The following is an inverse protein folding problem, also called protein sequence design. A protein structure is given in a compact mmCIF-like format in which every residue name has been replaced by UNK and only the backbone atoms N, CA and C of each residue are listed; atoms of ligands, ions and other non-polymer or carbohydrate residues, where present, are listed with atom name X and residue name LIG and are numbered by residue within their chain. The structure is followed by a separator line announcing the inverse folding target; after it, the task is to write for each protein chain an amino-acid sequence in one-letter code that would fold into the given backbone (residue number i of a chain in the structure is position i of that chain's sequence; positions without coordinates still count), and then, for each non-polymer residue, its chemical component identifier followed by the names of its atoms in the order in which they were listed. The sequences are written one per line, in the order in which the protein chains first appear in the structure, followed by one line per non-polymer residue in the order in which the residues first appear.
data_IF_154439127616
#
_entry.id   IF_154439127616
#
_cell.length_a   1.000
_cell.length_b   1.000
_cell.length_c   1.000
_cell.angle_alpha   90.00
_cell.angle_beta   90.00
_cell.angle_gamma   90.00
#
_symmetry.space_group_name_H-M   'P 1'
#
loop_
_entity.id
_entity.type
_entity.pdbx_description
1 polymer ?
#
# COMPACT_ATOMS: atom_id res chain seq x y z
N UNK A 1 -64.45 -18.39 20.47
CA UNK A 1 -63.27 -17.57 19.55
C UNK A 1 -63.33 -16.37 19.49
N UNK A 2 -61.82 -16.11 20.42
CA UNK A 2 -61.00 -14.72 20.51
C UNK A 2 -60.45 -14.59 19.44
N UNK A 3 -60.52 -13.25 19.01
CA UNK A 3 -59.14 -12.67 18.00
C UNK A 3 -58.07 -12.54 18.59
N UNK A 4 -57.02 -13.29 18.05
CA UNK A 4 -55.73 -12.87 18.14
C UNK A 4 -55.05 -11.70 17.39
N UNK A 5 -55.04 -10.61 18.74
CA UNK A 5 -54.20 -9.40 17.82
C UNK A 5 -52.95 -9.21 17.33
N UNK A 6 -52.67 -9.45 16.25
CA UNK A 6 -51.14 -9.49 15.77
C UNK A 6 -50.64 -7.81 16.46
N UNK A 7 -49.63 -8.13 17.24
CA UNK A 7 -48.98 -6.88 17.83
C UNK A 7 -47.09 -7.20 16.62
N UNK A 8 -47.28 -6.47 16.02
CA UNK A 8 -46.33 -6.15 15.11
C UNK A 8 -45.85 -5.27 15.41
N UNK A 9 -45.06 -4.44 16.33
CA UNK A 9 -44.82 -3.01 16.62
C UNK A 9 -43.34 -3.11 15.86
N UNK A 10 -42.95 -2.28 14.87
CA UNK A 10 -41.66 -1.96 14.04
C UNK A 10 -40.35 -1.93 15.55
N UNK A 11 -39.99 -2.50 15.75
CA UNK A 11 -38.62 -1.49 16.44
C UNK A 11 -38.19 -1.16 15.85
N UNK A 12 -38.24 0.76 15.29
CA UNK A 12 -37.53 1.57 15.18
C UNK A 12 -35.84 1.54 15.72
N UNK A 13 -34.85 0.85 15.00
CA UNK A 13 -33.90 1.16 15.61
C UNK A 13 -33.22 2.60 15.35
N UNK A 14 -32.99 3.01 16.89
CA UNK A 14 -32.52 4.62 16.36
C UNK A 14 -31.04 4.36 16.60
N UNK A 15 -30.37 4.83 15.67
CA UNK A 15 -28.86 5.31 15.34
C UNK A 15 -28.26 6.58 16.24
N UNK A 16 -27.34 5.61 17.00
CA UNK A 16 -26.84 6.04 17.93
C UNK A 16 -25.77 7.50 17.27
N UNK A 17 -25.57 8.16 18.32
CA UNK A 17 -24.20 9.41 17.78
C UNK A 17 -22.83 8.78 17.41
N UNK A 18 -22.91 7.51 18.41
CA UNK A 18 -20.98 6.70 18.35
C UNK A 18 -21.46 5.94 16.70
N UNK A 19 -22.66 5.04 16.55
CA UNK A 19 -22.43 4.70 15.06
C UNK A 19 -22.35 5.23 14.06
N UNK A 20 -22.59 7.12 14.05
CA UNK A 20 -22.52 7.88 12.84
C UNK A 20 -21.36 8.31 12.66
N UNK A 21 -20.74 8.35 14.41
CA UNK A 21 -19.28 8.60 14.18
C UNK A 21 -18.23 7.68 13.31
N UNK A 22 -18.45 6.73 13.65
CA UNK A 22 -18.46 5.03 13.12
C UNK A 22 -18.23 5.36 11.68
N UNK A 23 -19.58 5.45 10.73
CA UNK A 23 -20.00 5.23 10.00
C UNK A 23 -19.14 6.64 9.29
N UNK A 24 -18.98 7.49 9.44
CA UNK A 24 -18.27 8.60 8.98
C UNK A 24 -16.87 8.52 8.45
N UNK A 25 -15.98 7.61 9.48
CA UNK A 25 -14.87 6.90 9.62
C UNK A 25 -14.75 6.15 8.61
N UNK A 26 -15.61 4.96 8.42
CA UNK A 26 -15.87 3.91 7.78
C UNK A 26 -15.76 4.73 6.02
N UNK A 27 -17.04 5.54 5.71
CA UNK A 27 -17.08 6.20 4.41
C UNK A 27 -15.45 7.53 4.14
N UNK A 28 -14.65 7.97 5.19
CA UNK A 28 -13.79 8.46 5.04
C UNK A 28 -12.66 7.66 4.47
N UNK A 29 -12.82 6.50 4.60
CA UNK A 29 -11.37 5.60 4.81
C UNK A 29 -11.30 4.87 3.57
N UNK A 30 -13.13 4.09 3.11
CA UNK A 30 -13.45 3.81 1.88
C UNK A 30 -12.95 4.34 0.79
N UNK A 31 -12.30 3.65 -0.26
CA UNK A 31 -11.84 3.84 -1.53
C UNK A 31 -13.13 3.93 -2.59
N UNK A 32 -14.22 2.94 -2.36
CA UNK A 32 -14.91 2.24 -3.14
C UNK A 32 -16.62 3.62 -2.91
N UNK A 33 -16.46 4.27 -1.69
CA UNK A 33 -17.49 4.89 -1.04
C UNK A 33 -16.58 6.43 -2.27
N UNK A 34 -15.96 6.56 -2.46
CA UNK A 34 -15.45 7.75 -3.24
C UNK A 34 -15.66 7.72 -4.65
N UNK A 35 -15.23 6.57 -5.36
CA UNK A 35 -15.94 6.25 -6.38
C UNK A 35 -17.39 6.34 -7.01
N UNK A 36 -18.21 5.88 -6.39
CA UNK A 36 -19.73 5.29 -6.26
C UNK A 36 -20.48 6.97 -6.05
N UNK A 37 -20.18 7.45 -5.10
CA UNK A 37 -20.36 9.16 -4.53
C UNK A 37 -20.88 9.57 -6.15
N UNK A 38 -19.80 9.49 -6.43
CA UNK A 38 -19.08 10.03 -8.43
C UNK A 38 -20.51 9.57 -9.21
N UNK A 39 -20.98 8.11 -9.38
CA UNK A 39 -21.85 6.83 -10.28
C UNK A 39 -22.97 7.47 -9.78
N UNK A 40 -23.56 7.86 -8.43
CA UNK A 40 -24.96 7.80 -7.55
C UNK A 40 -25.84 8.99 -8.00
N UNK A 41 -24.57 10.07 -8.02
CA UNK A 41 -24.87 11.44 -8.86
C UNK A 41 -25.79 11.07 -10.40
N UNK A 42 -26.20 10.09 -11.11
CA UNK A 42 -26.77 10.38 -12.51
C UNK A 42 -27.64 8.91 -12.22
N UNK A 43 -28.23 8.37 -11.38
CA UNK A 43 -29.40 7.64 -11.42
C UNK A 43 -30.56 7.75 -10.35
N UNK A 44 -31.66 8.50 -10.44
CA UNK A 44 -32.61 8.67 -9.68
C UNK A 44 -33.52 7.45 -9.67
N UNK A 45 -33.88 6.37 -9.92
CA UNK A 45 -34.82 5.58 -10.19
C UNK A 45 -34.33 4.22 -9.56
N UNK A 46 -33.23 3.79 -8.73
CA UNK A 46 -32.76 2.61 -8.39
C UNK A 46 -31.53 3.27 -7.08
N UNK A 47 -31.85 4.37 -6.27
CA UNK A 47 -30.88 5.17 -5.46
C UNK A 47 -30.94 4.46 -4.28
N UNK A 48 -31.78 4.26 -3.78
CA UNK A 48 -31.64 3.86 -2.39
C UNK A 48 -31.21 2.04 -2.39
N UNK A 49 -31.40 1.19 -3.52
CA UNK A 49 -30.95 -0.25 -3.23
C UNK A 49 -29.78 -0.10 -3.77
N UNK A 50 -29.02 0.67 -4.50
CA UNK A 50 -28.11 0.94 -4.87
C UNK A 50 -26.85 1.51 -3.44
N UNK A 51 -27.66 2.47 -2.69
CA UNK A 51 -26.83 3.38 -1.82
C UNK A 51 -26.57 1.93 -0.33
N UNK A 52 -27.44 1.04 -0.36
CA UNK A 52 -27.68 0.01 0.50
C UNK A 52 -26.43 -0.96 -0.01
N UNK A 53 -26.38 -1.37 -1.22
CA UNK A 53 -25.49 -2.39 -1.82
C UNK A 53 -23.95 -1.32 -1.50
N UNK A 54 -24.13 -0.44 -1.83
CA UNK A 54 -22.63 0.72 -1.86
C UNK A 54 -22.00 0.55 0.04
N UNK A 55 -23.18 0.32 0.86
CA UNK A 55 -23.10 0.86 2.10
C UNK A 55 -22.61 -0.99 2.04
N UNK A 56 -22.79 -1.77 2.38
CA UNK A 56 -22.92 -3.01 2.79
C UNK A 56 -21.28 -3.06 2.45
N UNK A 57 -20.90 -3.14 1.22
CA UNK A 57 -19.30 -3.31 0.18
C UNK A 57 -18.13 -2.33 1.31
N UNK A 58 -18.68 -0.60 1.33
CA UNK A 58 -18.03 0.02 2.31
C UNK A 58 -17.81 -0.43 3.27
N UNK A 59 -18.52 -1.66 4.10
CA UNK A 59 -17.85 -1.77 5.81
C UNK A 59 -17.84 -3.50 5.44
N UNK A 60 -17.83 -4.09 4.10
CA UNK A 60 -16.89 -5.18 4.15
C UNK A 60 -15.12 -4.98 3.93
N UNK A 61 -15.24 -3.81 3.02
CA UNK A 61 -14.17 -3.12 2.81
C UNK A 61 -13.26 -2.72 4.26
N UNK A 62 -13.92 -1.92 4.94
CA UNK A 62 -13.33 -1.55 6.29
C UNK A 62 -13.42 -2.58 7.58
N UNK A 63 -14.67 -3.27 7.83
CA UNK A 63 -14.59 -3.79 9.08
C UNK A 63 -15.45 -4.62 8.29
N UNK A 64 -15.12 -5.90 8.57
CA UNK A 64 -15.86 -7.45 8.26
C UNK A 64 -16.53 -7.71 9.16
N UNK A 65 -16.14 -7.86 10.54
CA UNK A 65 -16.42 -8.11 11.67
C UNK A 65 -17.69 -7.56 11.96
N UNK A 66 -17.93 -6.40 11.92
CA UNK A 66 -19.14 -5.58 11.89
C UNK A 66 -20.48 -5.99 11.74
N UNK A 67 -20.35 -6.75 10.27
CA UNK A 67 -21.42 -6.92 9.88
C UNK A 67 -21.68 -8.76 10.40
N UNK A 68 -20.79 -9.24 11.50
CA UNK A 68 -21.14 -10.43 12.05
C UNK A 68 -21.71 -10.10 13.34
N UNK A 69 -22.01 -8.98 13.94
CA UNK A 69 -22.28 -8.37 15.63
C UNK A 69 -24.13 -9.06 15.67
N UNK A 70 -24.46 -9.26 14.49
CA UNK A 70 -26.08 -9.60 14.68
C UNK A 70 -26.71 -8.88 13.97
N UNK A 71 -28.17 -9.45 13.10
CA UNK A 71 -29.13 -8.71 11.84
C UNK A 71 -29.29 -7.05 12.27
N UNK A 72 -29.86 -7.14 13.34
CA UNK A 72 -30.05 -5.81 13.35
C UNK A 72 -29.16 -4.94 14.07
N UNK A 73 -27.96 -5.43 14.26
CA UNK A 73 -27.10 -4.00 14.48
C UNK A 73 -26.48 -4.44 13.11
N UNK A 74 -26.11 -5.30 12.32
CA UNK A 74 -25.76 -5.33 10.87
C UNK A 74 -26.61 -4.16 9.56
N UNK A 75 -28.02 -3.98 10.11
CA UNK A 75 -28.93 -3.48 9.41
C UNK A 75 -28.83 -1.83 10.03
N UNK A 76 -28.30 -1.56 11.39
CA UNK A 76 -28.33 -0.53 11.84
C UNK A 76 -26.85 0.54 11.25
N UNK A 77 -25.82 -0.22 11.00
CA UNK A 77 -24.89 -0.16 10.79
C UNK A 77 -24.85 0.46 9.46
N UNK A 78 -25.35 -0.24 8.43
CA UNK A 78 -25.73 0.10 6.81
C UNK A 78 -26.37 1.22 7.16
N UNK A 79 -27.72 1.33 7.77
CA UNK A 79 -28.75 2.33 7.25
C UNK A 79 -27.56 3.87 7.96
N UNK A 80 -26.67 3.59 9.17
CA UNK A 80 -25.68 4.80 9.27
C UNK A 80 -25.01 5.18 8.02
N UNK A 81 -24.57 4.33 7.55
CA UNK A 81 -23.39 4.19 6.46
C UNK A 81 -24.50 4.78 5.42
N UNK A 82 -25.40 4.62 4.72
CA UNK A 82 -26.53 5.91 4.03
C UNK A 82 -26.90 6.75 4.59
N UNK A 83 -26.69 7.51 5.74
CA UNK A 83 -27.20 8.43 6.14
C UNK A 83 -25.68 9.20 5.87
N UNK A 84 -24.77 8.78 6.09
CA UNK A 84 -23.61 9.60 6.14
C UNK A 84 -22.75 9.68 4.82
N UNK A 85 -23.41 8.68 3.70
CA UNK A 85 -22.96 9.24 2.40
C UNK A 85 -24.00 10.15 2.07
N UNK A 86 -25.28 9.87 2.07
CA UNK A 86 -26.15 11.39 1.85
C UNK A 86 -25.24 12.47 2.13
N UNK A 87 -25.45 12.53 3.70
CA UNK A 87 -24.67 14.44 3.65
C UNK A 87 -23.56 14.41 3.39
N UNK A 88 -22.92 13.37 2.82
CA UNK A 88 -21.63 14.46 2.04
C UNK A 88 -21.99 14.63 0.57
N UNK A 89 -23.07 14.02 -0.06
CA UNK A 89 -23.44 14.34 -1.24
C UNK A 89 -24.24 15.36 -1.20
N UNK A 90 -24.68 15.83 -0.32
CA UNK A 90 -25.69 17.34 0.57
C UNK A 90 -24.55 18.59 0.58
N UNK A 91 -23.35 18.17 1.11
CA UNK A 91 -22.31 19.14 1.42
C UNK A 91 -21.48 19.69 0.06
N UNK A 92 -21.37 18.52 -0.94
CA UNK A 92 -20.94 18.65 -1.86
C UNK A 92 -22.11 19.64 -3.20
N UNK A 93 -23.19 19.08 -2.80
CA UNK A 93 -23.77 19.98 -3.51
C UNK A 93 -24.03 21.38 -2.77
N UNK A 94 -23.88 21.70 -2.52
CA UNK A 94 -23.93 22.86 -1.60
C UNK A 94 -22.64 24.07 -1.97
N UNK A 95 -21.38 23.31 -1.94
CA UNK A 95 -20.21 23.92 -2.47
C UNK A 95 -20.42 24.01 -3.82
N UNK A 96 -20.52 23.01 -4.95
CA UNK A 96 -21.17 23.48 -6.07
C UNK A 96 -22.18 24.21 -6.85
N UNK A 97 -22.82 24.56 -5.58
CA UNK A 97 -23.72 25.90 -6.22
C UNK A 97 -22.95 26.85 -5.62
N UNK A 98 -22.38 27.38 -4.38
CA UNK A 98 -21.45 28.62 -4.09
C UNK A 98 -20.50 28.98 -5.01
N UNK A 99 -19.73 27.69 -5.83
CA UNK A 99 -19.01 27.70 -6.89
C UNK A 99 -19.49 28.79 -7.89
N UNK A 100 -20.43 27.75 -8.13
CA UNK A 100 -21.49 28.38 -9.24
C UNK A 100 -22.14 29.78 -8.96
N UNK A 101 -22.50 30.20 -8.32
CA UNK A 101 -22.97 31.59 -7.21
C UNK A 101 -21.44 32.46 -7.61
N UNK A 102 -20.48 32.22 -7.35
CA UNK A 102 -19.52 33.41 -7.62
C UNK A 102 -18.81 33.11 -8.58
N UNK A 103 -18.86 32.59 -9.95
CA UNK A 103 -18.37 32.47 -11.33
C UNK A 103 -19.87 33.58 -12.08
N UNK A 104 -20.70 33.13 -11.45
CA UNK A 104 -21.87 34.43 -11.78
C UNK A 104 -21.25 35.50 -11.36
N UNK A 105 -20.91 36.17 -10.10
CA UNK A 105 -20.02 37.11 -9.61
C UNK A 105 -19.34 37.23 -10.47
N UNK A 106 -18.78 36.78 -10.57
CA UNK A 106 -16.89 37.13 -11.24
C UNK A 106 -17.34 37.56 -13.37
N UNK A 107 -18.17 36.73 -13.94
CA UNK A 107 -18.66 36.58 -15.09
C UNK A 107 -19.45 38.61 -15.41
N UNK A 108 -20.11 38.87 -14.39
CA UNK A 108 -20.81 40.07 -15.06
C UNK A 108 -20.07 41.34 -15.00
N UNK A 109 -18.84 41.39 -14.78
CA UNK A 109 -18.53 42.23 -15.32
C UNK A 109 -17.09 42.52 -16.37
N UNK A 110 -16.74 41.45 -16.95
CA UNK A 110 -16.00 41.45 -19.05
C UNK A 110 -16.75 41.68 -19.61
N UNK A 111 -18.29 41.62 -19.49
CA UNK A 111 -19.36 41.48 -21.27
C UNK A 111 -19.17 43.38 -21.13
N UNK A 112 -18.76 43.96 -20.65
CA UNK A 112 -19.19 45.63 -21.15
C UNK A 112 -18.43 46.72 -21.99
N UNK A 113 -17.03 45.81 -22.36
CA UNK A 113 -16.30 46.70 -22.97
C UNK A 113 -15.08 46.63 -24.46
N UNK A 114 -15.97 45.33 -24.78
CA UNK A 114 -15.48 44.57 -26.11
C UNK A 114 -16.64 44.60 -27.24
N UNK A 115 -17.24 45.78 -27.63
CA UNK A 115 -17.50 46.53 -28.72
C UNK A 115 -17.11 47.33 -29.33
N UNK A 116 -15.32 47.38 -29.41
CA UNK A 116 -14.55 48.40 -30.86
C UNK A 116 -13.27 47.46 -30.75
N UNK A 117 -13.42 46.46 -31.99
CA UNK A 117 -12.25 46.55 -32.71
C UNK A 117 -12.44 45.29 -33.96
N UNK A 118 -13.46 45.35 -34.79
CA UNK A 118 -13.63 45.00 -36.01
C UNK A 118 -12.59 45.97 -36.74
N UNK A 119 -11.19 45.14 -37.32
CA UNK A 119 -10.43 46.02 -38.23
C UNK A 119 -9.24 45.05 -38.95
N UNK A 120 -9.75 43.65 -39.46
CA UNK A 120 -8.88 43.93 -41.04
C UNK A 120 -7.45 43.17 -40.49
N UNK A 121 -7.74 41.90 -41.46
CA UNK A 121 -6.70 41.85 -42.58
C UNK A 121 -7.20 39.82 -42.93
N UNK A 122 -7.18 40.40 -44.24
CA UNK A 122 -7.25 39.14 -45.42
C UNK A 122 -5.55 39.09 -45.54
N UNK A 123 -5.45 37.85 -46.33
CA UNK A 123 -4.22 36.97 -46.78
C UNK A 123 -3.59 35.86 -46.25
N UNK A 124 -3.19 34.81 -46.72
CA UNK A 124 -2.72 34.87 -48.09
C UNK A 124 -2.45 32.96 -47.95
N UNK A 125 -2.78 32.52 -49.23
CA UNK A 125 -2.48 30.71 -48.98
C UNK A 125 -1.12 30.63 -49.28
N UNK A 126 -0.68 29.68 -49.48
CA UNK A 126 0.21 28.33 -50.25
C UNK A 126 0.69 27.16 -49.29
N UNK A 127 0.47 25.88 -49.92
CA UNK A 127 1.23 25.17 -50.44
C UNK A 127 2.67 24.79 -49.80
N UNK A 128 2.87 23.32 -49.50
CA UNK A 128 3.35 22.64 -50.17
C UNK A 128 4.25 21.48 -49.63
N UNK A 129 3.86 20.20 -49.35
CA UNK A 129 4.96 18.98 -50.27
C UNK A 129 6.20 19.12 -49.64
N UNK A 130 6.55 17.90 -48.76
CA UNK A 130 7.24 17.42 -49.43
C UNK A 130 7.67 16.15 -48.42
N UNK A 131 7.68 14.76 -48.90
CA UNK A 131 7.94 13.45 -48.82
C UNK A 131 9.56 13.35 -48.80
N UNK A 132 10.23 12.91 -47.62
CA UNK A 132 11.33 11.52 -47.83
C UNK A 132 11.55 10.97 -46.83
N UNK A 133 11.15 9.81 -46.93
CA UNK A 133 12.65 8.43 -46.78
C UNK A 133 12.81 7.91 -47.44
N UNK A 134 13.60 6.63 -47.61
CA UNK A 134 14.53 6.30 -46.31
C UNK A 134 15.91 6.00 -47.04
N UNK A 135 17.35 5.83 -45.95
CA UNK A 135 18.50 4.92 -46.88
C UNK A 135 19.05 4.03 -45.54
N UNK A 136 19.33 2.78 -45.59
CA UNK A 136 19.93 1.90 -45.21
C UNK A 136 21.26 1.79 -45.79
N UNK A 137 22.41 1.67 -45.32
CA UNK A 137 23.32 0.64 -45.73
C UNK A 137 24.74 0.93 -44.31
N UNK A 138 25.52 -0.97 -44.84
CA UNK A 138 26.83 -0.73 -44.39
C UNK A 138 27.50 -1.11 -42.92
N UNK A 139 27.85 -2.23 -42.32
CA UNK A 139 28.27 -3.23 -42.62
C UNK A 139 30.03 -2.82 -42.18
N UNK A 140 30.42 -4.15 -41.63
CA UNK A 140 31.97 -4.16 -41.70
C UNK A 140 32.46 -3.93 -39.73
N UNK A 141 33.42 -4.25 -39.34
CA UNK A 141 33.77 -6.16 -38.91
C UNK A 141 34.86 -5.46 -38.51
N UNK A 142 36.08 -6.03 -37.70
CA UNK A 142 37.04 -6.09 -36.54
C UNK A 142 36.74 -6.13 -34.71
N UNK A 143 37.05 -7.50 -34.30
CA UNK A 143 38.01 -8.08 -34.57
C UNK A 143 39.54 -7.47 -33.61
N UNK A 144 40.03 -8.11 -32.77
CA UNK A 144 41.37 -7.92 -32.27
C UNK A 144 41.61 -6.86 -31.06
N UNK A 145 42.10 -6.73 -30.11
CA UNK A 145 42.91 -7.79 -29.19
C UNK A 145 44.05 -6.94 -28.28
N UNK A 146 44.25 -7.49 -27.26
CA UNK A 146 45.30 -6.85 -25.88
C UNK A 146 44.76 -6.37 -24.61
N UNK A 147 44.90 -7.23 -23.91
CA UNK A 147 45.76 -7.31 -22.67
C UNK A 147 46.65 -5.95 -21.97
N UNK A 148 46.17 -5.50 -20.92
CA UNK A 148 46.67 -4.77 -19.73
C UNK A 148 46.42 -5.31 -18.79
N UNK A 149 47.22 -6.29 -18.13
CA UNK A 149 47.99 -5.86 -16.71
C UNK A 149 48.16 -4.92 -16.30
N UNK A 150 48.00 -4.08 -15.17
CA UNK A 150 48.72 -3.45 -14.37
C UNK A 150 48.26 -3.75 -13.06
N UNK A 151 49.29 -4.19 -12.28
CA UNK A 151 49.67 -4.46 -10.56
C UNK A 151 49.68 -2.61 -10.55
N UNK A 152 49.08 -2.42 -9.42
CA UNK A 152 49.81 -1.45 -8.69
C UNK A 152 49.12 -1.68 -6.88
N UNK A 153 50.15 -2.55 -6.18
CA UNK A 153 50.58 -2.52 -4.76
C UNK A 153 50.99 -0.48 -4.38
N UNK A 154 50.47 0.23 -3.64
CA UNK A 154 51.23 0.97 -2.47
C UNK A 154 49.74 1.71 -1.63
N UNK A 155 49.57 1.20 -0.29
CA UNK A 155 50.22 2.26 0.61
C UNK A 155 50.13 3.45 0.64
N UNK A 156 49.34 4.17 1.37
CA UNK A 156 48.85 5.66 1.71
C UNK A 156 48.40 5.79 3.42
N UNK A 157 48.67 5.20 4.17
CA UNK A 157 48.57 5.75 5.97
C UNK A 157 48.30 7.51 5.74
N UNK A 158 47.51 7.92 6.23
CA UNK A 158 47.37 8.97 7.31
C UNK A 158 46.33 9.82 7.24
N UNK A 159 46.07 10.40 8.61
CA UNK A 159 45.68 11.66 9.22
C UNK A 159 44.37 12.45 8.80
N UNK A 160 43.16 11.98 9.73
CA UNK A 160 42.92 12.86 10.62
C UNK A 160 43.02 14.75 10.52
N UNK A 161 41.91 15.42 10.92
CA UNK A 161 41.14 16.00 10.93
C UNK A 161 39.65 16.19 11.01
N UNK A 162 39.56 16.50 12.68
CA UNK A 162 39.41 17.80 13.10
C UNK A 162 38.31 18.38 12.73
N UNK A 163 37.24 18.49 12.79
CA UNK A 163 36.10 19.53 13.13
C UNK A 163 35.49 20.15 14.19
N UNK A 164 36.18 21.07 14.71
CA UNK A 164 35.84 21.77 15.70
C UNK A 164 34.52 22.09 15.74
N UNK A 165 33.47 22.20 16.58
CA UNK A 165 33.43 23.24 17.46
C UNK A 165 33.56 24.77 17.47
N UNK A 166 32.18 24.80 16.95
CA UNK A 166 31.48 26.24 17.34
C UNK A 166 30.35 26.04 18.52
N UNK A 167 30.50 26.32 19.46
CA UNK A 167 29.21 27.25 20.72
C UNK A 167 29.03 28.66 20.23
N UNK A 168 28.23 28.84 20.25
CA UNK A 168 27.48 30.43 20.28
C UNK A 168 25.93 29.89 21.36
N UNK A 169 25.63 30.87 22.47
CA UNK A 169 24.93 30.48 23.70
C UNK A 169 24.04 31.64 23.17
N UNK A 170 22.77 31.85 23.62
CA UNK A 170 21.97 32.97 23.79
C UNK A 170 21.09 32.94 24.61
N UNK A 171 21.97 33.08 25.79
CA UNK A 171 20.74 33.63 26.93
C UNK A 171 20.34 34.98 26.78
N UNK A 172 18.60 35.38 26.86
CA UNK A 172 17.86 35.93 26.46
C UNK A 172 16.85 36.34 27.65
N UNK A 173 17.18 36.48 28.75
CA UNK A 173 15.90 37.44 29.66
C UNK A 173 15.45 38.13 29.38
N UNK A 174 14.21 38.04 29.02
CA UNK A 174 13.15 38.68 29.13
C UNK A 174 12.23 38.87 30.02
N UNK A 175 11.74 39.61 31.10
CA UNK A 175 11.09 39.81 32.60
C UNK A 175 9.26 40.02 31.77
N UNK A 176 8.61 39.83 32.82
CA UNK A 176 7.25 40.49 33.76
C UNK A 176 6.57 40.86 32.05
N UNK A 177 5.23 39.91 32.12
CA UNK A 177 3.78 40.32 31.97
C UNK A 177 2.82 40.00 33.35
N UNK A 178 2.16 40.81 34.18
CA UNK A 178 1.07 40.18 35.30
C UNK A 178 -0.31 40.84 34.48
N UNK A 179 -1.19 39.82 34.72
CA UNK A 179 -2.41 40.23 34.51
C UNK A 179 -2.88 39.64 33.22
N UNK A 180 -4.08 38.64 33.55
CA UNK A 180 -5.30 38.39 34.16
C UNK A 180 -5.82 37.66 34.51
N UNK A 181 -6.12 36.75 35.71
CA UNK A 181 -6.73 35.51 36.05
C UNK A 181 -8.26 35.56 35.51
N UNK A 182 -7.80 35.16 33.78
CA UNK A 182 -9.51 34.31 33.59
C UNK A 182 -9.71 33.15 34.44
N UNK A 183 -10.84 32.74 34.96
CA UNK A 183 -10.82 32.01 35.29
C UNK A 183 -11.48 30.31 34.49
N UNK A 184 -10.56 29.72 35.79
CA UNK A 184 -10.27 28.45 35.23
C UNK A 184 -12.01 27.70 34.99
N UNK A 185 -12.01 27.13 34.05
CA UNK A 185 -12.72 25.92 33.75
C UNK A 185 -12.04 24.53 34.39
N UNK A 186 -12.75 24.38 35.37
CA UNK A 186 -12.48 23.07 36.16
C UNK A 186 -13.34 22.03 35.36
N UNK A 187 -12.61 21.98 33.97
CA UNK A 187 -13.55 21.05 33.02
C UNK A 187 -12.62 19.86 33.23
N UNK A 188 -13.65 18.83 33.48
CA UNK A 188 -13.18 17.42 34.37
C UNK A 188 -12.95 16.73 33.18
N UNK A 189 -11.30 17.01 32.73
CA UNK A 189 -10.80 16.14 31.85
C UNK A 189 -9.81 15.29 32.49
N UNK A 190 -11.28 14.32 33.34
CA UNK A 190 -10.68 12.83 33.41
C UNK A 190 -9.51 12.40 32.49
N UNK A 191 -8.61 12.02 32.06
CA UNK A 191 -7.61 11.73 30.79
C UNK A 191 -8.16 10.24 30.79
N UNK A 192 -9.21 9.82 30.24
CA UNK A 192 -9.08 8.61 30.40
C UNK A 192 -8.52 8.17 29.33
N UNK A 193 -6.88 7.90 29.40
CA UNK A 193 -5.65 7.51 28.80
C UNK A 193 -6.20 6.04 28.54
N UNK A 194 -6.66 5.64 27.67
CA UNK A 194 -6.85 4.31 27.32
C UNK A 194 -5.64 4.24 26.54
N UNK A 195 -4.91 3.30 27.25
CA UNK A 195 -3.50 2.85 26.17
C UNK A 195 -3.57 2.70 25.14
N UNK A 196 -3.08 3.33 24.25
CA UNK A 196 -3.28 3.34 22.57
C UNK A 196 -2.95 1.88 22.07
N UNK A 197 -3.84 1.14 21.41
CA UNK A 197 -3.55 -0.10 21.10
C UNK A 197 -2.08 -0.41 20.63
N UNK A 198 -1.15 -1.00 21.13
CA UNK A 198 0.02 -1.30 20.66
C UNK A 198 -0.37 -2.05 19.35
N UNK A 199 -0.15 -1.30 17.62
CA UNK A 199 -0.54 -1.63 16.71
C UNK A 199 0.85 -2.59 15.84
N UNK A 200 2.22 -1.99 16.44
CA UNK A 200 2.94 -2.86 16.42
C UNK A 200 3.26 -4.22 16.39
N UNK A 201 3.82 -4.88 15.62
CA UNK A 201 3.90 -6.26 16.19
C UNK A 201 5.28 -6.39 15.62
N UNK A 202 6.07 -7.86 16.18
CA UNK A 202 7.80 -8.33 16.89
C UNK A 202 7.98 -9.08 16.68
N UNK A 203 8.73 -10.22 15.41
CA UNK A 203 8.79 -11.43 15.54
C UNK A 203 10.41 -11.81 15.10
N UNK A 204 10.90 -12.47 15.86
CA UNK A 204 12.70 -12.58 14.84
C UNK A 204 12.11 -14.20 14.06
N UNK A 205 12.94 -14.12 13.25
CA UNK A 205 13.83 -15.12 12.27
C UNK A 205 14.57 -15.20 11.98
N UNK A 206 14.94 -16.85 11.04
CA UNK A 206 16.42 -16.64 10.31
C UNK A 206 16.04 -17.13 9.18
N UNK A 207 14.63 -16.65 9.03
CA UNK A 207 14.77 -16.84 7.35
C UNK A 207 14.43 -15.27 6.95
N UNK A 208 14.78 -13.95 7.28
CA UNK A 208 14.67 -12.81 6.76
C UNK A 208 14.92 -12.62 5.38
N UNK A 209 16.29 -13.07 4.71
CA UNK A 209 16.68 -12.78 3.31
C UNK A 209 15.68 -13.01 2.52
N UNK A 210 14.41 -14.24 2.81
CA UNK A 210 13.24 -14.57 2.27
C UNK A 210 12.63 -13.50 1.32
N UNK A 211 12.18 -12.37 2.70
CA UNK A 211 11.55 -10.92 1.81
C UNK A 211 12.70 -10.05 1.02
N UNK A 212 13.70 -10.43 0.51
CA UNK A 212 14.91 -9.91 -0.61
C UNK A 212 13.68 -10.63 -1.90
N UNK A 213 13.24 -11.23 -1.61
CA UNK A 213 12.51 -12.03 -3.09
C UNK A 213 11.12 -11.43 -3.11
N UNK A 214 10.86 -10.51 -2.31
CA UNK A 214 9.44 -9.48 -2.61
C UNK A 214 9.83 -9.01 -4.07
N UNK A 215 10.76 -7.98 -4.17
CA UNK A 215 11.29 -7.14 -5.41
C UNK A 215 11.53 -7.98 -6.65
N UNK A 216 11.45 -9.25 -6.47
CA UNK A 216 12.31 -10.01 -7.25
C UNK A 216 10.36 -11.05 -7.92
N UNK A 217 10.01 -10.78 -7.23
CA UNK A 217 8.57 -11.29 -7.05
C UNK A 217 7.63 -9.75 -8.14
N UNK A 218 7.65 -9.24 -8.04
CA UNK A 218 7.15 -7.95 -8.36
C UNK A 218 7.87 -7.34 -10.22
N UNK A 219 8.81 -7.74 -9.91
CA UNK A 219 9.45 -7.67 -11.43
C UNK A 219 9.45 -8.76 -12.28
N UNK A 220 9.05 -9.94 -11.68
CA UNK A 220 8.47 -10.93 -12.52
C UNK A 220 7.31 -11.73 -12.59
N UNK A 221 6.52 -10.19 -12.15
CA UNK A 221 5.02 -10.00 -12.26
C UNK A 221 4.11 -11.48 -11.68
N UNK A 222 4.89 -11.73 -11.14
CA UNK A 222 3.87 -13.77 -10.54
C UNK A 222 2.85 -13.01 -9.34
N UNK A 223 2.66 -11.54 -8.76
CA UNK A 223 1.33 -11.80 -7.71
C UNK A 223 0.34 -11.63 -9.08
N UNK A 224 0.29 -11.19 -9.93
CA UNK A 224 -0.90 -11.14 -11.04
C UNK A 224 -0.94 -12.57 -11.86
N UNK A 225 0.20 -12.92 -11.96
CA UNK A 225 0.31 -14.77 -12.85
C UNK A 225 -0.94 -15.15 -11.74
N UNK A 226 -0.37 -15.10 -10.08
CA UNK A 226 -0.86 -16.41 -9.56
C UNK A 226 -2.14 -15.72 -9.28
N UNK A 227 -2.82 -14.82 -9.45
CA UNK A 227 -4.41 -14.01 -9.61
C UNK A 227 -5.33 -14.55 -10.58
N UNK A 228 -4.23 -14.46 -11.78
CA UNK A 228 -4.86 -15.13 -13.13
C UNK A 228 -5.27 -17.08 -13.02
N UNK A 229 -4.50 -17.40 -11.98
CA UNK A 229 -4.03 -19.00 -12.96
C UNK A 229 -5.86 -19.45 -12.30
N UNK A 230 -5.44 -20.79 -12.88
CA UNK A 230 -7.36 -21.51 -12.94
C UNK A 230 -7.31 -22.19 -11.93
N UNK A 231 -5.70 -22.79 -11.46
CA UNK A 231 -5.67 -23.80 -10.61
C UNK A 231 -5.95 -22.70 -9.00
N UNK A 232 -5.06 -21.84 -9.31
CA UNK A 232 -5.05 -21.16 -7.90
C UNK A 232 -6.00 -20.02 -7.39
N UNK A 233 -7.12 -20.01 -8.60
CA UNK A 233 -8.27 -19.01 -8.39
C UNK A 233 -9.05 -19.00 -7.89
N UNK A 234 -9.36 -20.42 -7.05
CA UNK A 234 -10.42 -20.29 -5.29
C UNK A 234 -9.16 -20.21 -4.21
N UNK A 235 -7.83 -19.91 -4.34
CA UNK A 235 -7.52 -19.55 -3.65
C UNK A 235 -7.37 -17.99 -2.76
N UNK A 236 -6.99 -17.48 -1.94
CA UNK A 236 -6.34 -16.53 -1.62
C UNK A 236 -5.04 -15.78 -1.47
N UNK A 237 -4.68 -14.88 -2.80
CA UNK A 237 -3.49 -14.45 -3.16
C UNK A 237 -1.90 -14.64 -2.08
N UNK A 238 -2.94 -14.27 -0.55
CA UNK A 238 -1.83 -14.36 0.36
C UNK A 238 -1.52 -16.02 0.60
N UNK A 239 -2.58 -16.84 0.48
CA UNK A 239 -2.31 -18.19 0.44
C UNK A 239 -1.21 -18.71 -0.16
N UNK A 240 -1.15 -18.07 -1.73
CA UNK A 240 -0.59 -18.64 -2.60
C UNK A 240 0.98 -18.33 -2.49
N UNK A 241 1.28 -17.04 -1.89
CA UNK A 241 2.30 -16.37 -1.42
C UNK A 241 2.99 -17.01 -0.55
N UNK A 242 2.17 -17.43 0.53
CA UNK A 242 2.70 -18.34 1.33
C UNK A 242 3.06 -19.44 1.79
N UNK A 243 2.30 -20.38 0.28
CA UNK A 243 2.61 -21.49 0.16
C UNK A 243 3.95 -21.59 -0.70
N UNK A 244 4.45 -20.40 -1.54
CA UNK A 244 5.44 -20.00 -2.18
C UNK A 244 6.63 -19.62 -1.56
N UNK A 245 6.61 -19.31 -0.36
CA UNK A 245 7.35 -18.53 0.58
C UNK A 245 7.91 -20.34 1.02
N UNK A 246 7.24 -21.03 2.08
CA UNK A 246 7.16 -22.34 2.40
C UNK A 246 8.02 -23.42 1.20
N UNK A 247 8.10 -22.90 -0.04
CA UNK A 247 8.64 -23.87 -1.25
C UNK A 247 10.41 -23.26 -1.43
N UNK A 248 10.67 -22.10 -1.16
CA UNK A 248 11.60 -21.37 -1.09
C UNK A 248 12.37 -21.51 0.03
N UNK A 249 11.75 -21.91 1.08
CA UNK A 249 12.73 -21.54 2.86
C UNK A 249 11.97 -23.02 3.07
N UNK A 250 11.72 -24.18 2.29
CA UNK A 250 11.54 -25.73 2.90
C UNK A 250 11.59 -25.73 4.59
N UNK A 251 12.67 -25.20 5.04
CA UNK A 251 13.24 -25.56 6.80
C UNK A 251 12.26 -24.51 7.93
N UNK A 252 11.41 -23.53 7.22
CA UNK A 252 10.86 -22.49 7.66
C UNK A 252 9.82 -23.11 8.57
N UNK A 253 9.20 -22.93 9.43
CA UNK A 253 8.03 -22.71 9.95
C UNK A 253 6.93 -22.20 9.13
N UNK A 254 5.22 -22.71 9.02
CA UNK A 254 4.35 -22.25 8.67
C UNK A 254 3.75 -21.02 9.21
N UNK A 255 4.43 -21.25 10.50
CA UNK A 255 4.21 -19.58 11.40
C UNK A 255 5.28 -18.84 11.31
N UNK A 256 6.62 -19.32 10.99
CA UNK A 256 7.96 -18.04 10.74
C UNK A 256 7.64 -16.50 10.31
N UNK A 257 7.77 -15.52 11.03
CA UNK A 257 7.69 -14.35 10.91
C UNK A 257 7.77 -14.09 9.37
N UNK A 258 9.06 -14.44 8.53
CA UNK A 258 9.40 -14.47 6.93
C UNK A 258 8.33 -14.10 6.38
N UNK A 259 7.88 -15.88 6.30
CA UNK A 259 7.09 -16.44 5.86
C UNK A 259 5.88 -15.79 5.67
N UNK A 260 5.02 -15.27 6.92
CA UNK A 260 4.04 -14.63 7.06
C UNK A 260 4.27 -12.91 6.55
N UNK A 261 4.96 -12.34 6.57
CA UNK A 261 5.34 -11.02 6.35
C UNK A 261 5.60 -11.13 4.54
N UNK A 262 6.25 -12.31 3.95
CA UNK A 262 6.01 -12.35 2.36
C UNK A 262 4.68 -12.67 2.02
N UNK A 263 4.03 -12.83 2.94
CA UNK A 263 2.28 -13.19 2.17
C UNK A 263 1.21 -11.76 2.84
N UNK A 264 2.15 -10.67 3.62
CA UNK A 264 1.53 -9.21 3.95
C UNK A 264 0.64 -9.91 5.06
N UNK A 265 0.89 -11.16 5.82
CA UNK A 265 0.39 -10.82 7.26
C UNK A 265 1.50 -10.32 8.43
N UNK A 266 0.85 -9.99 9.76
CA UNK A 266 1.95 -9.72 10.72
C UNK A 266 2.03 -10.92 11.53
N UNK A 267 3.49 -11.00 12.02
CA UNK A 267 3.73 -11.97 13.03
C UNK A 267 2.54 -12.67 14.10
N UNK A 268 1.88 -11.91 14.24
CA UNK A 268 1.09 -12.95 15.03
C UNK A 268 -0.33 -12.97 14.79
N UNK A 269 -0.43 -12.89 13.40
CA UNK A 269 -1.66 -13.87 12.29
C UNK A 269 -1.48 -15.28 12.14
N UNK A 270 -2.82 -15.65 11.97
CA UNK A 270 -2.56 -17.24 11.63
C UNK A 270 -1.92 -17.44 10.45
N UNK A 271 -0.98 -18.36 10.16
CA UNK A 271 -0.43 -18.58 9.16
C UNK A 271 -1.99 -18.97 7.69
N UNK A 272 -1.84 -18.63 7.00
CA UNK A 272 -3.09 -18.97 5.72
C UNK A 272 -3.59 -20.60 5.44
N UNK A 273 -2.18 -20.78 5.85
CA UNK A 273 -2.32 -23.09 5.55
C UNK A 273 -3.46 -23.44 6.60
N UNK A 274 -3.75 -22.86 8.01
CA UNK A 274 -4.57 -23.23 8.88
C UNK A 274 -6.34 -23.12 8.39
N UNK A 275 -6.02 -21.99 7.47
CA UNK A 275 -7.81 -21.92 7.05
C UNK A 275 -7.80 -22.78 5.71
N UNK A 276 -6.96 -22.67 4.99
CA UNK A 276 -7.07 -23.15 3.47
C UNK A 276 -7.10 -24.36 3.42
N UNK A 277 -6.60 -25.48 4.53
CA UNK A 277 -5.98 -26.61 4.50
C UNK A 277 -4.94 -27.29 3.43
N UNK A 278 -4.94 -28.15 3.30
CA UNK A 278 -3.15 -28.47 2.57
C UNK A 278 -3.51 -28.54 0.78
N UNK A 279 -2.47 -27.90 -0.31
CA UNK A 279 -2.23 -27.49 -1.44
C UNK A 279 -2.64 -29.36 -1.94
N UNK A 280 -3.43 -29.06 -2.88
CA UNK A 280 -3.70 -30.40 -4.12
C UNK A 280 -2.31 -30.25 -4.51
N UNK A 281 -2.30 -31.89 -5.26
CA UNK A 281 -1.05 -32.30 -6.07
C UNK A 281 -1.20 -31.33 -7.30
N UNK A 282 -2.18 -30.27 -7.84
CA UNK A 282 -2.18 -29.35 -9.11
C UNK A 282 -1.51 -28.20 -7.97
N UNK A 283 -1.99 -28.07 -7.40
CA UNK A 283 -1.66 -26.48 -6.68
C UNK A 283 -0.02 -26.34 -6.34
N UNK A 284 -0.03 -27.84 -5.91
CA UNK A 284 1.48 -28.21 -5.57
C UNK A 284 2.27 -27.70 -6.55
N UNK A 285 2.26 -28.04 -7.46
CA UNK A 285 2.92 -28.29 -9.09
C UNK A 285 3.18 -27.00 -9.47
N UNK A 286 1.81 -26.04 -9.25
CA UNK A 286 1.92 -24.70 -9.77
C UNK A 286 2.93 -23.85 -8.85
N UNK A 287 2.69 -24.29 -7.14
CA UNK A 287 3.25 -23.20 -6.50
C UNK A 287 4.98 -24.00 -6.72
N UNK A 288 5.15 -24.80 -7.16
CA UNK A 288 6.81 -25.51 -7.31
C UNK A 288 7.15 -24.38 -8.52
N UNK A 289 6.58 -24.61 -9.66
CA UNK A 289 6.90 -23.88 -10.67
C UNK A 289 7.13 -22.14 -10.56
N UNK A 290 6.42 -21.58 -10.04
CA UNK A 290 6.66 -20.24 -9.36
C UNK A 290 8.02 -19.89 -8.76
N UNK A 291 8.51 -20.92 -7.75
CA UNK A 291 9.28 -21.15 -6.74
C UNK A 291 10.42 -21.43 -8.16
N UNK A 292 10.21 -22.48 -8.73
CA UNK A 292 11.17 -22.78 -9.65
C UNK A 292 11.76 -21.10 -10.50
N UNK A 293 11.02 -20.73 -11.17
CA UNK A 293 11.10 -19.50 -11.49
C UNK A 293 12.39 -18.34 -10.73
N UNK A 294 11.42 -17.91 -9.33
CA UNK A 294 12.46 -17.62 -8.94
C UNK A 294 13.55 -18.08 -8.53
N UNK A 295 13.87 -19.23 -8.72
CA UNK A 295 15.06 -19.35 -8.40
C UNK A 295 16.10 -19.64 -9.82
N UNK A 296 15.74 -19.64 -11.00
CA UNK A 296 16.45 -19.79 -12.21
C UNK A 296 17.12 -18.05 -12.22
N UNK A 297 15.92 -17.11 -11.53
CA UNK A 297 16.34 -16.23 -11.80
C UNK A 297 17.66 -15.63 -10.51
N UNK A 298 17.27 -16.01 -9.70
CA UNK A 298 18.69 -15.52 -8.18
C UNK A 298 19.43 -16.26 -8.78
N UNK A 299 19.77 -17.14 -9.83
CA UNK A 299 20.90 -17.62 -10.53
C UNK A 299 21.82 -16.67 -11.28
N UNK A 300 20.77 -15.96 -12.14
CA UNK A 300 21.05 -15.16 -13.32
C UNK A 300 21.88 -13.81 -12.44
N UNK A 301 21.06 -13.30 -11.50
CA UNK A 301 21.43 -12.15 -10.40
C UNK A 301 23.16 -12.45 -9.35
N UNK A 302 23.04 -13.69 -8.78
CA UNK A 302 24.09 -14.15 -8.59
C UNK A 302 25.11 -15.45 -9.14
N UNK A 303 25.94 -14.71 -10.15
CA UNK A 303 26.20 -15.38 -11.31
C UNK A 303 27.66 -16.41 -10.38
N UNK A 304 28.12 -16.18 -9.17
CA UNK A 304 28.83 -17.07 -8.80
C UNK A 304 27.93 -18.68 -7.95
N UNK A 305 27.04 -18.60 -7.64
CA UNK A 305 25.91 -19.41 -7.44
C UNK A 305 25.29 -19.97 -8.39
N UNK A 306 25.56 -20.07 -9.79
CA UNK A 306 24.37 -20.45 -10.89
C UNK A 306 24.56 -22.00 -11.08
N UNK A 307 25.41 -22.76 -10.72
CA UNK A 307 26.12 -24.32 -10.92
C UNK A 307 25.84 -24.80 -9.45
N UNK A 308 25.04 -23.97 -8.19
CA UNK A 308 24.97 -24.70 -6.88
C UNK A 308 23.96 -25.14 -6.73
N UNK A 309 23.64 -25.74 -5.78
CA UNK A 309 22.29 -26.83 -5.42
C UNK A 309 21.34 -25.31 -5.14
N UNK A 310 20.44 -26.13 -5.71
CA UNK A 310 19.26 -25.27 -5.40
C UNK A 310 18.83 -24.95 -3.80
N UNK A 311 19.15 -26.31 -2.92
CA UNK A 311 19.38 -25.97 -1.51
C UNK A 311 20.23 -25.36 -1.09
N UNK A 312 20.91 -25.38 -1.52
CA UNK A 312 22.47 -24.38 -0.70
C UNK A 312 22.06 -23.07 -1.91
N UNK A 313 21.56 -22.68 -2.54
CA UNK A 313 21.37 -21.25 -3.22
C UNK A 313 20.57 -20.64 -2.44
N UNK A 314 19.43 -21.39 -2.03
CA UNK A 314 17.86 -21.06 -1.14
C UNK A 314 18.80 -20.64 0.20
N UNK A 315 19.49 -21.75 1.04
CA UNK A 315 19.89 -21.46 2.08
C UNK A 315 20.75 -20.39 2.59
N UNK A 316 21.67 -20.22 1.17
CA UNK A 316 22.50 -18.52 1.07
C UNK A 316 22.05 -17.55 1.21
N UNK A 317 20.86 -17.32 0.49
CA UNK A 317 19.96 -16.69 0.11
C UNK A 317 18.81 -16.01 1.48
N UNK A 318 18.14 -16.79 1.53
CA UNK A 318 17.23 -17.06 2.66
C UNK A 318 17.61 -16.65 4.33
N UNK A 319 18.48 -17.60 4.33
CA UNK A 319 18.93 -17.91 5.95
C UNK A 319 19.98 -16.93 6.45
N UNK A 320 18.81 -15.98 7.14
CA UNK A 320 19.52 -14.72 7.45
C UNK A 320 18.76 -14.61 8.96
N UNK A 321 19.55 -13.84 10.00
CA UNK A 321 18.65 -13.63 11.29
C UNK A 321 18.19 -12.08 11.08
N UNK A 322 17.00 -11.94 11.19
CA UNK A 322 16.35 -10.94 11.28
C UNK A 322 15.05 -10.42 11.91
N UNK A 323 14.70 -9.23 13.02
CA UNK A 323 13.52 -8.95 13.06
C UNK A 323 12.54 -8.06 12.57
N UNK A 324 11.62 -8.96 12.17
CA UNK A 324 10.31 -8.63 11.44
C UNK A 324 9.26 -7.32 11.88
N UNK A 325 9.48 -6.04 12.10
CA UNK A 325 8.30 -5.29 12.91
C UNK A 325 7.30 -5.14 11.54
N UNK A 326 6.25 -5.38 11.84
CA UNK A 326 5.34 -5.20 11.57
C UNK A 326 4.01 -4.00 11.94
N UNK A 327 4.01 -3.12 11.45
CA UNK A 327 2.24 -2.27 11.20
C UNK A 327 1.64 -2.10 10.04
N UNK A 328 0.28 -1.92 10.49
CA UNK A 328 -0.78 -2.24 9.82
C UNK A 328 -0.33 -1.20 7.92
N UNK A 329 0.11 -2.43 6.87
CA UNK A 329 0.62 -1.59 5.30
C UNK A 329 1.97 -1.23 5.81
N UNK A 330 3.17 -1.89 6.44
CA UNK A 330 4.23 -1.54 6.82
C UNK A 330 4.94 -2.36 7.70
N UNK A 331 6.11 -3.17 6.57
CA UNK A 331 7.28 -4.17 7.10
C UNK A 331 8.42 -3.66 7.39
N UNK A 332 8.84 -3.54 8.39
CA UNK A 332 10.19 -3.40 8.60
C UNK A 332 10.97 -3.82 9.03
N UNK A 333 12.07 -4.56 8.05
CA UNK A 333 13.11 -5.79 8.05
C UNK A 333 14.20 -5.57 8.98
N UNK A 334 14.52 -6.00 9.89
CA UNK A 334 16.22 -5.66 10.44
C UNK A 334 16.74 -6.35 10.40
N UNK A 335 18.21 -6.44 9.68
CA UNK A 335 19.06 -7.75 9.45
C UNK A 335 20.38 -7.12 10.48
N UNK A 336 20.76 -8.17 10.44
CA UNK A 336 21.83 -7.98 11.40
C UNK A 336 23.00 -7.56 10.21
N UNK A 337 23.89 -6.41 10.74
CA UNK A 337 25.36 -6.11 9.64
C UNK A 337 26.22 -7.48 9.66
N UNK A 338 26.16 -8.38 10.58
CA UNK A 338 26.70 -9.42 10.31
C UNK A 338 26.34 -10.27 9.11
N UNK A 339 24.99 -10.33 8.89
CA UNK A 339 24.51 -10.96 7.49
C UNK A 339 24.34 -10.36 6.26
N UNK A 340 25.43 -9.40 6.00
CA UNK A 340 25.42 -8.58 5.14
C UNK A 340 26.74 -9.03 4.10
N UNK A 341 26.39 -9.63 2.64
CA UNK A 341 27.32 -9.96 1.70
C UNK A 341 27.40 -9.23 1.23
N UNK A 342 28.53 -9.12 0.07
CA UNK A 342 28.91 -8.14 -1.10
C UNK A 342 28.00 -8.61 -2.22
N UNK A 343 27.93 -10.21 -2.11
CA UNK A 343 27.24 -10.63 -3.58
C UNK A 343 25.76 -10.14 -3.72
N UNK A 344 25.10 -10.45 -2.44
CA UNK A 344 23.35 -10.08 -2.37
C UNK A 344 23.53 -8.24 -2.48
N UNK A 345 24.39 -7.64 -2.39
CA UNK A 345 24.77 -6.17 -2.68
C UNK A 345 24.27 -6.14 -4.04
N UNK A 346 25.74 -6.74 -4.67
CA UNK A 346 26.12 -6.13 -6.01
C UNK A 346 24.88 -6.83 -6.87
N UNK A 347 24.01 -7.94 -6.34
CA UNK A 347 23.27 -8.08 -6.99
C UNK A 347 21.75 -7.63 -6.66
N UNK A 348 21.90 -6.75 -5.82
CA UNK A 348 20.37 -6.15 -5.38
C UNK A 348 19.13 -6.22 -4.90
N UNK A 349 19.45 -7.21 -4.19
CA UNK A 349 18.97 -8.18 -3.73
C UNK A 349 17.97 -7.71 -2.43
N UNK A 350 19.21 -6.85 -1.63
CA UNK A 350 18.78 -6.16 -0.31
C UNK A 350 18.45 -4.60 -0.46
N UNK A 351 17.95 -4.46 -1.51
CA UNK A 351 17.14 -2.80 -1.83
C UNK A 351 15.53 -2.73 -1.34
N UNK A 352 15.36 -1.61 -1.19
CA UNK A 352 13.93 -1.67 -0.65
C UNK A 352 13.24 -1.74 -1.48
N UNK A 353 12.41 -2.42 -1.29
CA UNK A 353 11.18 -2.46 -2.55
C UNK A 353 10.29 -1.46 -2.38
N UNK A 354 10.04 -0.92 -1.19
CA UNK A 354 9.18 0.25 -1.15
C UNK A 354 7.52 -0.02 -1.07
N UNK A 355 6.64 0.77 -1.44
CA UNK A 355 5.30 0.00 -1.81
C UNK A 355 5.16 -0.78 -2.80
N UNK A 356 4.25 -2.20 -2.01
CA UNK A 356 4.24 -3.45 -3.34
C UNK A 356 2.76 -3.10 -3.23
N UNK A 357 2.05 -2.88 -4.35
CA UNK A 357 0.57 -3.13 -4.66
C UNK A 357 -0.48 -4.24 -4.31
N UNK A 358 0.18 -5.41 -4.85
CA UNK A 358 -0.15 -6.27 -4.39
C UNK A 358 0.45 -6.74 -3.08
N UNK A 359 0.65 -6.34 -2.72
CA UNK A 359 1.00 -6.69 -0.55
C UNK A 359 0.11 -5.69 0.20
N UNK A 360 -0.12 -4.92 -0.84
CA UNK A 360 -0.68 -3.64 0.09
C UNK A 360 0.40 -2.80 1.22
N UNK A 361 1.33 -2.99 1.00
CA UNK A 361 2.25 -2.74 1.84
C UNK A 361 3.75 -2.76 1.86
N UNK A 362 4.05 -1.31 2.37
CA UNK A 362 5.83 -0.83 2.45
C UNK A 362 6.82 -1.73 2.48
N UNK A 363 7.75 -2.24 2.31
CA UNK A 363 8.89 -3.16 3.07
C UNK A 363 10.01 -2.32 2.79
N UNK A 364 10.58 -2.18 4.06
CA UNK A 364 11.73 -1.58 3.93
C UNK A 364 12.71 -2.44 5.25
N UNK A 365 14.40 -2.45 4.58
CA UNK A 365 15.27 -3.20 4.78
C UNK A 365 16.02 -1.89 6.06
N UNK A 366 16.39 -2.44 6.98
CA UNK A 366 17.33 -1.59 8.05
C UNK A 366 18.41 -2.53 8.33
N UNK A 367 19.70 -2.05 8.48
CA UNK A 367 20.83 -2.65 8.84
C UNK A 367 21.49 -2.52 10.09
N UNK A 368 21.07 -3.13 11.47
CA UNK A 368 21.95 -2.50 12.67
C UNK A 368 23.02 -3.63 13.70
#
# INVERSE_FOLDING_TARGET
MTPLADQTTPLRATVTAAMMREAGRIVSASRIARALASMLAQSAARRETLERAVAVLVILESSWSALSRGEAEARSLVNAVVLALRSRDDIRSLAREEARADERMRGGVRARDVEEFEGGREGEAKDARSSNAPTEADALDSDASEANGRDVKASGANASAAYGSDASASEGVRARGAGEKEKFFDDDASDDERPLPVVRRLAFTHFGGLLFLLGLMDELGLPEEMSGDEVLRERALRWSLHRVALALAPDTGTDDAAALAFAGLSPDEAPPSECGGEPSESESSVIASYASRVVEELRRRLDDWRDEPRASLLEFVCRRRAEVVADPGWFEVRLSLDDVTTEIRRAGLDLDPGYLPWLGAVVKFVYE
#
